data_IF_722649705412
#
_entry.id   IF_722649705412
#
_cell.length_a   1.000
_cell.length_b   1.000
_cell.length_c   1.000
_cell.angle_alpha   90.00
_cell.angle_beta   90.00
_cell.angle_gamma   90.00
#
_symmetry.space_group_name_H-M   'P 1'
#
loop_
_entity.id
_entity.type
_entity.pdbx_description
1 polymer ?
#
# COMPACT_ATOMS: atom_id res chain seq x y z
N UNK A 1 2.66 -15.43 -4.17
CA UNK A 1 2.85 -14.18 -3.54
C UNK A 1 2.14 -13.28 -4.62
N UNK A 2 1.37 -12.43 -3.44
CA UNK A 2 -0.09 -11.44 -4.34
C UNK A 2 0.93 -10.21 -3.97
N UNK A 3 -0.06 -8.96 -4.54
CA UNK A 3 0.66 -7.11 -4.45
C UNK A 3 -0.85 -6.79 -4.29
N UNK A 4 -1.49 -6.80 -2.85
CA UNK A 4 -2.21 -5.32 -2.56
C UNK A 4 -1.76 -4.09 -3.57
N UNK A 5 -2.61 -3.75 -4.29
CA UNK A 5 -2.29 -2.70 -4.66
C UNK A 5 -3.81 -1.53 -4.30
N UNK A 6 -3.70 -0.40 -2.95
CA UNK A 6 -4.25 0.32 -2.85
C UNK A 6 -4.52 1.29 -3.62
N UNK A 7 -5.44 2.06 -4.10
CA UNK A 7 -6.07 3.39 -3.98
C UNK A 7 -6.46 4.19 -3.19
N UNK A 8 -6.04 5.66 -2.83
CA UNK A 8 -7.04 6.61 -2.07
C UNK A 8 -7.46 7.63 -2.76
N UNK A 9 -8.48 7.69 -2.30
CA UNK A 9 -9.15 9.95 -2.57
C UNK A 9 -8.63 10.17 -1.38
N UNK A 10 -7.87 11.42 -1.05
CA UNK A 10 -7.26 11.78 0.13
C UNK A 10 -7.90 13.20 0.12
N UNK A 11 -7.53 13.80 0.96
CA UNK A 11 -7.98 15.71 1.08
C UNK A 11 -6.61 16.67 0.52
N UNK A 12 -7.21 16.98 -0.67
CA UNK A 12 -6.13 17.73 -1.27
C UNK A 12 -5.13 18.70 -0.31
N UNK A 13 -5.76 19.36 0.51
CA UNK A 13 -5.04 20.03 1.46
C UNK A 13 -4.23 19.50 2.93
N UNK A 14 -4.39 17.77 2.48
CA UNK A 14 -4.25 17.09 4.07
C UNK A 14 -2.70 16.53 3.50
N UNK A 15 -2.44 16.63 2.16
CA UNK A 15 -1.43 15.86 1.97
C UNK A 15 0.04 15.40 3.28
N UNK A 16 0.55 16.92 3.38
CA UNK A 16 1.16 16.25 4.34
C UNK A 16 1.29 15.99 5.54
N UNK A 17 -0.23 15.80 6.42
CA UNK A 17 -0.88 14.96 7.35
C UNK A 17 -0.85 13.15 6.38
N UNK A 18 -1.23 13.08 5.26
CA UNK A 18 -1.29 11.76 4.49
C UNK A 18 0.48 10.82 4.40
N UNK A 19 1.01 12.17 4.34
CA UNK A 19 2.71 11.42 4.24
C UNK A 19 2.87 11.31 5.76
N UNK A 20 2.70 11.38 6.82
CA UNK A 20 3.06 10.88 7.93
C UNK A 20 2.72 9.96 8.26
N UNK A 21 1.12 9.47 7.75
CA UNK A 21 0.59 7.91 7.89
C UNK A 21 1.07 6.97 7.24
N UNK A 22 1.57 7.39 5.70
CA UNK A 22 1.82 6.81 4.74
C UNK A 22 3.42 6.24 4.90
N UNK A 23 4.20 7.07 5.58
CA UNK A 23 5.76 6.42 6.30
C UNK A 23 5.14 5.74 7.29
N UNK A 24 4.39 5.87 8.33
CA UNK A 24 3.91 4.80 9.40
C UNK A 24 3.94 3.35 8.34
N UNK A 25 2.99 2.88 7.76
CA UNK A 25 2.45 1.91 7.22
C UNK A 25 3.66 1.53 6.75
N UNK A 26 4.64 1.46 6.36
CA UNK A 26 5.90 1.14 5.52
C UNK A 26 6.45 -0.32 6.33
N UNK A 27 6.45 0.70 7.51
CA UNK A 27 7.74 -0.47 9.00
C UNK A 27 6.57 -1.39 8.95
N UNK A 28 5.29 -1.02 9.44
CA UNK A 28 3.99 -2.08 10.01
C UNK A 28 3.97 -3.08 9.11
N UNK A 29 3.46 -2.28 7.77
CA UNK A 29 3.34 -3.82 6.89
C UNK A 29 4.44 -4.36 7.16
N UNK A 30 5.97 -4.39 6.88
CA UNK A 30 6.94 -5.10 7.01
C UNK A 30 7.41 -5.66 8.49
N UNK A 31 6.62 -5.50 9.81
CA UNK A 31 6.50 -5.82 10.59
C UNK A 31 5.73 -7.25 11.04
N UNK A 32 4.73 -7.25 9.49
CA UNK A 32 3.79 -8.59 9.69
C UNK A 32 4.75 -9.18 9.02
N UNK A 33 5.21 -9.23 7.92
CA UNK A 33 5.64 -10.33 7.08
C UNK A 33 5.31 -9.86 5.65
N UNK A 34 4.80 -8.54 5.11
CA UNK A 34 4.50 -7.76 4.34
C UNK A 34 6.17 -7.53 3.40
N UNK A 35 6.17 -6.98 2.38
CA UNK A 35 7.00 -6.11 1.61
C UNK A 35 6.86 -5.26 1.02
N UNK A 36 6.88 -3.88 1.72
CA UNK A 36 6.00 -2.82 1.45
C UNK A 36 6.98 -1.90 0.10
N UNK A 37 5.93 -1.57 -0.98
CA UNK A 37 6.64 -1.28 -2.65
C UNK A 37 6.70 0.27 -2.59
N UNK A 38 5.74 1.13 -1.68
CA UNK A 38 6.23 2.15 -1.58
C UNK A 38 4.29 2.87 -1.47
N UNK A 39 4.67 4.38 -1.02
CA UNK A 39 3.86 5.47 -1.12
C UNK A 39 4.31 6.05 -2.25
N UNK A 40 3.28 6.14 -2.88
CA UNK A 40 3.19 7.21 -4.46
C UNK A 40 2.11 8.32 -3.93
N UNK A 41 2.38 9.68 -4.18
CA UNK A 41 1.65 10.94 -3.30
C UNK A 41 1.60 11.46 -4.88
N UNK A 42 0.24 12.79 -4.77
CA UNK A 42 0.19 13.35 -5.77
C UNK A 42 1.57 14.40 -6.38
N UNK A 43 1.62 14.33 -7.53
CA UNK A 43 2.59 15.30 -8.31
C UNK A 43 1.67 15.70 -9.24
N UNK A 44 2.29 15.01 -10.55
CA UNK A 44 1.71 15.53 -11.73
C UNK A 44 0.88 14.23 -12.17
N UNK A 45 -0.34 14.45 -11.42
CA UNK A 45 -1.48 13.46 -11.36
C UNK A 45 -2.69 13.99 -10.88
N UNK A 46 -4.21 13.26 -10.64
CA UNK A 46 -5.14 14.43 -9.48
C UNK A 46 -4.43 14.74 -8.41
N UNK A 47 -4.90 15.40 -8.16
CA UNK A 47 -4.49 16.17 -6.58
C UNK A 47 -4.69 15.85 -5.38
N UNK A 48 -5.44 14.75 -5.14
CA UNK A 48 -6.71 13.47 -3.87
C UNK A 48 -5.89 12.51 -4.65
N UNK A 49 -5.16 11.92 -5.72
CA UNK A 49 -4.63 10.70 -5.66
C UNK A 49 -3.76 10.25 -5.34
N UNK A 50 -3.52 9.63 -4.35
CA UNK A 50 -2.65 8.83 -4.00
C UNK A 50 -2.39 7.34 -3.95
N UNK A 51 -1.70 6.34 -3.72
CA UNK A 51 -1.25 4.73 -4.13
C UNK A 51 -0.31 4.28 -3.25
N UNK A 52 -0.80 2.85 -2.78
CA UNK A 52 0.56 2.10 -1.88
C UNK A 52 -0.03 0.84 -2.29
N UNK A 53 1.45 0.23 -2.80
CA UNK A 53 1.63 -1.23 -3.23
C UNK A 53 2.69 -2.29 -1.52
N UNK A 54 1.75 -3.33 -1.53
CA UNK A 54 2.90 -3.88 -1.11
C UNK A 54 2.24 -5.53 -1.19
N UNK A 55 3.19 -6.56 -0.75
CA UNK A 55 3.16 -8.06 -1.09
C UNK A 55 3.20 -8.99 0.13
N UNK A 56 2.35 -10.00 -0.10
CA UNK A 56 1.82 -11.15 0.61
C UNK A 56 2.55 -12.19 0.57
N UNK A 57 3.06 -13.28 0.49
CA UNK A 57 3.26 -14.69 0.17
C UNK A 57 1.86 -15.33 -0.96
N UNK A 58 0.30 -15.04 0.36
CA UNK A 58 -0.39 -15.11 -0.61
C UNK A 58 -1.66 -14.46 0.32
N UNK A 59 -2.94 -14.67 0.16
CA UNK A 59 -4.35 -13.69 0.66
C UNK A 59 -4.13 -14.11 1.94
N UNK A 60 -4.28 -15.69 2.63
CA UNK A 60 -4.53 -15.86 3.61
C UNK A 60 -3.21 -15.18 4.60
N UNK A 61 -1.96 -15.14 4.38
CA UNK A 61 -1.20 -14.24 5.13
C UNK A 61 -1.35 -12.83 5.04
N UNK A 62 -1.86 -12.29 4.17
CA UNK A 62 -2.78 -10.77 4.34
C UNK A 62 -3.53 -10.86 4.94
N UNK A 63 -4.60 -11.90 5.05
CA UNK A 63 -6.03 -11.87 6.21
C UNK A 63 -5.01 -11.96 7.54
N UNK A 64 -4.24 -12.60 7.60
CA UNK A 64 -3.29 -12.89 9.39
C UNK A 64 -3.18 -11.21 9.64
N UNK A 65 -2.38 -11.10 8.18
CA UNK A 65 -1.63 -10.04 8.66
C UNK A 65 -3.06 -8.43 8.88
N UNK A 66 -4.37 -8.63 8.25
CA UNK A 66 -5.13 -7.76 8.77
C UNK A 66 -5.88 -7.69 9.94
N UNK A 67 -6.02 -8.84 10.16
CA UNK A 67 -6.71 -9.33 11.73
C UNK A 67 -5.44 -9.03 12.96
N UNK A 68 -4.48 -9.07 12.74
CA UNK A 68 -3.39 -8.75 13.93
C UNK A 68 -3.05 -7.01 13.78
N UNK A 69 -3.34 -6.60 12.93
CA UNK A 69 -3.29 -4.81 12.50
C UNK A 69 -4.63 -4.53 13.51
N UNK A 70 -5.41 -4.77 13.49
CA UNK A 70 -6.55 -4.44 14.58
C UNK A 70 -6.47 -4.66 16.42
N UNK A 71 -5.08 -5.21 16.72
CA UNK A 71 -4.85 -5.74 17.77
C UNK A 71 -3.54 -4.76 18.17
N UNK A 72 -2.68 -4.34 16.96
CA UNK A 72 -1.40 -3.76 17.35
C UNK A 72 -1.47 -2.41 17.70
N UNK A 73 -0.90 -1.82 18.46
CA UNK A 73 -0.65 -0.33 18.87
C UNK A 73 -0.53 0.77 17.97
N UNK A 74 0.50 0.05 17.29
CA UNK A 74 1.36 1.26 16.56
C UNK A 74 -0.25 1.44 15.17
N UNK A 75 -0.58 0.06 14.71
CA UNK A 75 -1.34 0.22 13.59
C UNK A 75 -2.67 0.62 14.14
N UNK A 76 -3.44 0.64 15.39
CA UNK A 76 -4.27 1.59 16.24
C UNK A 76 -4.23 3.07 16.05
N UNK A 77 -2.86 3.32 16.55
CA UNK A 77 -2.49 4.91 16.36
C UNK A 77 -2.44 5.62 14.94
N UNK A 78 -1.73 4.55 13.69
CA UNK A 78 -2.32 5.27 12.55
C UNK A 78 -3.58 5.33 11.85
N UNK A 79 -4.87 4.15 12.88
CA UNK A 79 -5.69 4.38 12.21
C UNK A 79 -6.64 5.25 12.85
N UNK A 80 -6.27 6.12 13.81
CA UNK A 80 -6.87 7.07 14.74
C UNK A 80 -6.34 8.62 14.32
N UNK A 81 -5.33 8.52 14.00
CA UNK A 81 -4.53 9.62 13.40
C UNK A 81 -5.23 9.88 12.07
N UNK A 82 -5.47 8.81 10.71
CA UNK A 82 -6.05 8.66 9.49
C UNK A 82 -7.57 9.37 10.04
N UNK A 83 -7.96 9.05 11.01
CA UNK A 83 -9.65 9.03 11.37
C UNK A 83 -9.76 10.74 11.82
N UNK A 84 -8.60 10.76 12.84
CA UNK A 84 -8.72 12.64 13.58
C UNK A 84 -8.62 13.91 12.37
N UNK A 85 -7.39 13.63 11.68
CA UNK A 85 -7.23 13.77 10.32
C UNK A 85 -7.66 13.95 9.48
N UNK A 86 -8.83 13.47 9.24
CA UNK A 86 -9.75 13.34 7.60
C UNK A 86 -9.08 13.27 6.62
N UNK A 87 -7.97 12.50 6.43
CA UNK A 87 -6.75 12.35 5.78
C UNK A 87 -7.29 11.41 4.31
N UNK A 88 -8.30 10.89 3.88
CA UNK A 88 -8.90 10.03 3.70
C UNK A 88 -10.10 9.96 3.58
N UNK A 89 -10.95 10.08 2.07
CA UNK A 89 -12.24 10.12 1.90
C UNK A 89 -12.65 8.94 0.99
N UNK A 90 -11.81 7.95 0.17
CA UNK A 90 -11.99 6.68 -0.14
C UNK A 90 -11.02 5.93 -0.08
N UNK A 91 -10.98 4.77 -0.12
CA UNK A 91 -10.11 3.74 -0.44
C UNK A 91 -10.37 2.43 -1.50
N UNK A 92 -10.16 1.95 -1.97
CA UNK A 92 -9.89 0.52 -2.73
C UNK A 92 -9.00 -0.30 -2.75
N UNK A 93 -8.79 -1.44 -2.66
CA UNK A 93 -7.97 -2.60 -2.43
C UNK A 93 -8.00 -3.52 -3.39
N UNK A 94 -7.05 -3.70 -4.40
CA UNK A 94 -6.90 -4.79 -5.62
C UNK A 94 -6.11 -5.98 -4.93
N UNK A 95 -6.26 -6.51 -5.86
CA UNK A 95 -4.94 -8.34 -5.33
C UNK A 95 -5.13 -8.48 -6.66
N UNK A 96 -3.62 -8.26 -6.87
CA UNK A 96 -2.83 -8.49 -8.34
C UNK A 96 -1.39 -9.53 -8.31
N UNK A 97 -1.27 -10.04 -9.21
CA UNK A 97 -0.34 -10.99 -9.54
C UNK A 97 1.24 -10.09 -9.62
N UNK A 98 2.24 -9.76 -8.69
CA UNK A 98 3.39 -8.88 -9.36
C UNK A 98 4.38 -9.85 -10.17
N UNK A 99 4.95 -9.31 -10.89
CA UNK A 99 6.27 -9.33 -11.25
C UNK A 99 6.78 -8.37 -11.94
N UNK A 100 8.01 -8.65 -10.28
CA UNK A 100 9.00 -7.78 -9.88
C UNK A 100 10.68 -8.06 -10.64
N UNK A 101 11.06 -9.08 -11.24
CA UNK A 101 12.19 -8.93 -11.61
C UNK A 101 11.70 -9.06 -13.54
N UNK A 102 12.68 -8.95 -14.38
CA UNK A 102 12.65 -8.65 -15.82
C UNK A 102 14.35 -9.63 -16.02
N UNK A 103 13.20 -10.30 -17.26
CA UNK A 103 14.28 -10.77 -18.22
C UNK A 103 13.48 -10.95 -19.84
N UNK A 104 15.01 -10.69 -20.47
CA UNK A 104 14.48 -10.76 -22.23
C UNK A 104 14.83 -11.54 -22.72
N UNK A 105 15.43 -12.60 -22.05
CA UNK A 105 15.55 -13.89 -22.69
C UNK A 105 13.96 -14.85 -23.47
N UNK A 106 12.80 -15.00 -22.34
CA UNK A 106 11.85 -15.49 -23.04
C UNK A 106 11.22 -14.60 -23.92
N UNK A 107 11.32 -13.33 -24.50
CA UNK A 107 10.62 -12.87 -25.47
C UNK A 107 11.77 -12.98 -26.52
N UNK A 108 12.95 -13.16 -26.52
CA UNK A 108 13.53 -13.32 -28.07
C UNK A 108 13.56 -14.68 -28.35
N UNK A 109 13.75 -15.62 -27.39
CA UNK A 109 13.18 -16.98 -27.33
C UNK A 109 11.59 -17.13 -28.41
N UNK A 110 10.45 -16.21 -27.81
CA UNK A 110 9.23 -16.19 -28.09
C UNK A 110 9.65 -15.37 -29.88
N UNK A 111 10.15 -14.70 -30.54
CA UNK A 111 10.36 -14.36 -31.65
C UNK A 111 11.13 -15.04 -32.92
N UNK A 112 11.39 -16.23 -32.15
CA UNK A 112 12.99 -16.98 -33.15
C UNK A 112 11.89 -18.41 -33.93
#
# INVERSE_FOLDING_TARGET
MITCYITYEIHPDRIEAFEVYAKAWIPLVERFGGTHHGYFLPHESANDLAVALFSFPSLAAYEDYRARSFEDEDCLAAFRFARENGIVRRYDRTFLRPVLEGDLAPLKAAMA
#
